data_IF_758228417359
#
_entry.id   IF_758228417359
#
_cell.length_a   1.000
_cell.length_b   1.000
_cell.length_c   1.000
_cell.angle_alpha   90.00
_cell.angle_beta   90.00
_cell.angle_gamma   90.00
#
_symmetry.space_group_name_H-M   'P 1'
#
loop_
_entity.id
_entity.type
_entity.pdbx_description
1 polymer ?
#
# COMPACT_ATOMS: atom_id res chain seq x y z
N UNK A 1 -26.28 8.47 -44.21
CA UNK A 1 -25.67 8.35 -42.32
C UNK A 1 -26.40 7.81 -41.57
N UNK A 2 -27.75 8.13 -41.41
CA UNK A 2 -28.12 7.15 -39.95
C UNK A 2 -28.49 5.77 -40.22
N UNK A 3 -28.54 5.22 -41.32
CA UNK A 3 -29.03 3.86 -41.68
C UNK A 3 -27.68 3.08 -41.63
N UNK A 4 -26.38 3.38 -41.53
CA UNK A 4 -25.54 2.68 -41.60
C UNK A 4 -25.22 2.64 -40.20
N UNK A 5 -25.02 3.96 -39.11
CA UNK A 5 -24.64 3.76 -37.88
C UNK A 5 -25.63 2.98 -37.11
N UNK A 6 -26.97 2.53 -37.27
CA UNK A 6 -28.15 1.85 -36.68
C UNK A 6 -27.51 0.46 -37.15
N UNK A 7 -27.42 -0.07 -38.74
CA UNK A 7 -26.78 -1.36 -39.03
C UNK A 7 -25.75 -1.66 -37.85
N UNK A 8 -24.88 -1.04 -37.62
CA UNK A 8 -23.22 -0.95 -37.49
C UNK A 8 -23.23 -0.63 -35.86
N UNK A 9 -24.00 -0.43 -35.16
CA UNK A 9 -23.97 -0.13 -34.14
C UNK A 9 -23.56 -0.64 -33.03
N UNK A 10 -23.89 -1.74 -32.83
CA UNK A 10 -23.51 -3.32 -32.20
C UNK A 10 -21.75 -3.06 -32.25
N UNK A 11 -21.27 -2.92 -33.59
CA UNK A 11 -20.19 -2.96 -33.70
C UNK A 11 -19.05 -1.35 -33.38
N UNK A 12 -19.57 -0.70 -33.47
CA UNK A 12 -19.69 0.75 -32.87
C UNK A 12 -19.41 0.39 -31.34
N UNK A 13 -20.24 -0.03 -30.80
CA UNK A 13 -19.91 0.13 -29.25
C UNK A 13 -19.18 -1.38 -28.66
N UNK A 14 -18.84 -2.26 -29.09
CA UNK A 14 -18.26 -3.11 -29.39
C UNK A 14 -17.12 -2.22 -29.26
N UNK A 15 -16.12 -1.38 -30.28
CA UNK A 15 -15.14 -1.33 -30.51
C UNK A 15 -14.50 -0.22 -29.52
N UNK A 16 -15.73 0.85 -28.58
CA UNK A 16 -15.82 1.68 -27.85
C UNK A 16 -15.45 0.68 -26.44
N UNK A 17 -16.21 -0.10 -25.82
CA UNK A 17 -15.90 -0.90 -24.94
C UNK A 17 -14.62 -1.52 -24.55
N UNK A 18 -13.89 -2.27 -26.17
CA UNK A 18 -12.75 -2.81 -26.08
C UNK A 18 -11.30 -1.46 -25.50
N UNK A 19 -11.71 0.19 -26.55
CA UNK A 19 -10.64 0.81 -26.13
C UNK A 19 -11.13 0.85 -24.66
N UNK A 20 -12.23 1.47 -24.00
CA UNK A 20 -12.23 1.54 -22.60
C UNK A 20 -12.06 0.65 -21.68
N UNK A 21 -11.89 -0.75 -22.06
CA UNK A 21 -11.14 -1.67 -21.31
C UNK A 21 -9.61 -1.37 -21.36
N UNK A 22 -9.51 -1.35 -22.22
CA UNK A 22 -7.98 -1.47 -22.83
C UNK A 22 -7.37 0.16 -22.17
N UNK A 23 -8.05 1.15 -22.13
CA UNK A 23 -7.57 2.26 -21.17
C UNK A 23 -7.65 1.83 -19.48
N UNK A 24 -8.43 1.27 -19.15
CA UNK A 24 -8.53 0.83 -17.58
C UNK A 24 -7.18 0.19 -17.20
N UNK A 25 -7.11 -1.14 -18.14
CA UNK A 25 -5.64 -2.44 -18.12
C UNK A 25 -4.79 -1.60 -17.89
N UNK A 26 -4.03 -0.48 -19.23
CA UNK A 26 -3.19 -0.03 -19.01
C UNK A 26 -3.15 0.88 -17.69
N UNK A 27 -4.05 1.55 -17.34
CA UNK A 27 -4.02 2.52 -16.27
C UNK A 27 -3.55 1.98 -15.10
N UNK A 28 -4.12 1.06 -15.18
CA UNK A 28 -3.74 -0.52 -13.60
C UNK A 28 -2.47 -0.56 -13.66
N UNK A 29 -2.21 -1.32 -14.65
CA UNK A 29 0.08 -1.47 -14.80
C UNK A 29 0.56 -0.53 -14.41
N UNK A 30 0.21 0.75 -15.01
CA UNK A 30 1.02 2.09 -14.47
C UNK A 30 0.67 2.38 -12.85
N UNK A 31 -0.21 2.27 -12.34
CA UNK A 31 -0.79 2.44 -10.85
C UNK A 31 -0.04 1.13 -10.27
N UNK A 32 0.32 0.23 -10.41
CA UNK A 32 1.40 -0.60 -9.59
C UNK A 32 2.83 -0.01 -10.22
N UNK A 33 3.59 0.35 -10.87
CA UNK A 33 4.88 0.87 -11.06
C UNK A 33 4.87 2.19 -10.22
N UNK A 34 4.03 2.91 -10.25
CA UNK A 34 3.72 4.51 -9.85
C UNK A 34 3.58 4.63 -8.47
N UNK A 35 2.95 2.65 -7.68
CA UNK A 35 2.94 2.91 -5.99
C UNK A 35 4.71 2.65 -5.80
N UNK A 36 5.36 2.05 -6.37
CA UNK A 36 6.87 2.25 -6.25
C UNK A 36 7.61 3.55 -6.20
N UNK A 37 7.34 4.22 -7.30
CA UNK A 37 7.93 5.47 -6.83
C UNK A 37 7.37 6.15 -5.77
N UNK A 38 5.98 6.26 -5.45
CA UNK A 38 5.62 6.84 -4.21
C UNK A 38 5.32 6.30 -3.02
N UNK A 39 6.58 5.06 -2.75
CA UNK A 39 6.41 4.76 -1.71
C UNK A 39 7.42 5.42 -0.37
N UNK A 40 6.95 5.66 0.85
CA UNK A 40 7.09 5.88 1.50
C UNK A 40 7.72 5.41 3.01
N UNK A 41 7.87 5.85 3.86
CA UNK A 41 8.07 5.08 5.20
C UNK A 41 7.82 5.80 6.31
N UNK A 42 7.52 4.96 7.36
CA UNK A 42 7.30 5.75 8.47
C UNK A 42 7.05 4.31 9.54
N UNK A 43 7.11 4.98 10.66
CA UNK A 43 6.96 3.85 11.89
C UNK A 43 5.79 3.09 12.59
N UNK A 44 5.19 1.88 12.09
CA UNK A 44 4.10 1.54 13.09
C UNK A 44 4.20 1.07 14.36
N UNK A 45 3.60 1.20 15.10
CA UNK A 45 3.23 0.97 16.64
C UNK A 45 2.43 -0.27 16.38
N UNK A 46 2.46 -1.70 16.94
CA UNK A 46 1.60 -2.47 17.51
C UNK A 46 0.83 -2.48 18.49
N UNK A 47 -0.10 -2.39 19.02
CA UNK A 47 -1.14 -1.99 19.74
C UNK A 47 -1.87 -2.77 20.84
N UNK A 48 -1.95 -4.05 20.00
CA UNK A 48 -3.28 -5.21 20.22
C UNK A 48 -1.98 -6.19 20.41
N UNK A 49 -2.54 -7.08 21.36
CA UNK A 49 -1.94 -8.84 21.46
C UNK A 49 -2.30 -9.58 20.49
N UNK A 50 -1.89 -10.55 19.93
CA UNK A 50 -2.81 -11.49 18.90
C UNK A 50 -4.03 -11.72 18.96
N UNK A 51 -4.86 -11.35 18.35
CA UNK A 51 -6.45 -11.83 18.57
C UNK A 51 -7.09 -12.06 17.28
N UNK A 52 -8.14 -12.16 17.76
CA UNK A 52 -9.39 -12.78 16.62
C UNK A 52 -10.41 -12.04 16.86
N UNK A 53 -10.31 -10.63 15.90
CA UNK A 53 -11.42 -9.76 15.52
C UNK A 53 -12.83 -10.44 15.21
N UNK A 54 -13.48 -10.58 15.42
CA UNK A 54 -15.29 -10.84 15.13
C UNK A 54 -15.15 -10.45 13.74
N UNK A 55 -15.02 -9.28 13.19
CA UNK A 55 -15.24 -8.81 11.88
C UNK A 55 -14.29 -8.28 10.76
N UNK A 56 -12.98 -8.55 11.42
CA UNK A 56 -11.71 -7.81 10.77
C UNK A 56 -10.37 -8.87 10.92
N UNK A 57 -10.53 -10.01 10.42
CA UNK A 57 -9.65 -10.93 10.81
C UNK A 57 -9.11 -11.75 12.02
N UNK A 58 -7.49 -12.21 11.56
CA UNK A 58 -6.78 -13.03 12.95
C UNK A 58 -5.62 -12.14 13.05
N UNK A 59 -5.27 -11.67 13.91
CA UNK A 59 -3.65 -10.83 13.74
C UNK A 59 -3.93 -10.04 14.95
N UNK A 60 -2.54 -9.19 14.65
CA UNK A 60 -2.48 -7.49 15.86
C UNK A 60 -2.74 -6.63 14.77
N UNK A 61 -3.11 -5.76 16.03
CA UNK A 61 -3.58 -4.42 15.30
C UNK A 61 -2.41 -3.39 15.26
N UNK A 62 -2.07 -2.62 14.80
CA UNK A 62 -0.97 -1.46 14.55
C UNK A 62 -1.67 -0.22 14.15
N UNK A 63 -1.02 0.82 14.47
CA UNK A 63 -0.98 2.29 14.39
C UNK A 63 0.09 2.82 13.62
N UNK A 64 0.02 3.90 13.03
CA UNK A 64 0.85 4.83 12.16
C UNK A 64 0.52 6.15 11.98
N UNK A 65 1.09 7.24 12.18
CA UNK A 65 0.97 8.32 11.51
C UNK A 65 1.34 8.77 10.50
N UNK A 66 0.77 9.36 9.66
CA UNK A 66 1.12 10.35 7.77
C UNK A 66 0.72 11.32 8.64
N UNK A 67 1.75 12.74 8.09
CA UNK A 67 1.17 13.67 8.35
C UNK A 67 0.06 14.33 9.85
N UNK A 68 0.40 13.44 10.95
CA UNK A 68 -0.15 13.65 11.96
C UNK A 68 -1.95 12.99 11.96
N UNK A 69 -1.91 12.57 10.90
CA UNK A 69 -2.76 11.63 10.95
C UNK A 69 -2.77 10.47 11.05
N UNK A 70 -3.73 9.62 12.50
CA UNK A 70 -3.62 8.47 12.73
C UNK A 70 -4.27 7.37 11.96
N UNK A 71 -3.63 6.54 11.56
CA UNK A 71 -4.24 5.23 10.67
C UNK A 71 -4.19 4.56 11.48
N UNK A 72 -4.89 3.11 11.04
CA UNK A 72 -4.72 1.77 12.04
C UNK A 72 -5.53 0.75 11.16
N UNK A 73 -4.67 -0.93 11.22
CA UNK A 73 -4.72 -2.06 10.00
C UNK A 73 -4.37 -2.61 11.50
N UNK A 74 -4.99 -4.24 10.95
CA UNK A 74 -4.86 -5.34 11.03
C UNK A 74 -3.31 -6.72 10.16
N UNK A 75 -3.01 -7.04 10.71
CA UNK A 75 -1.99 -7.97 9.91
C UNK A 75 -1.97 -9.07 10.99
N UNK A 76 -1.89 -10.39 10.15
CA UNK A 76 -1.77 -11.92 10.46
C UNK A 76 -0.13 -12.01 10.67
N UNK A 77 0.68 -11.14 11.43
CA UNK A 77 1.78 -11.67 11.57
C UNK A 77 2.24 -11.64 13.31
N UNK A 78 2.94 -12.93 14.13
CA UNK A 78 3.23 -12.50 15.47
C UNK A 78 3.70 -11.34 15.62
N UNK A 79 3.44 -9.91 15.99
CA UNK A 79 4.19 -9.00 16.36
C UNK A 79 4.13 -8.87 17.62
N UNK A 80 5.03 -8.47 18.16
CA UNK A 80 5.16 -8.30 19.55
C UNK A 80 4.00 -6.71 20.15
N UNK A 81 3.46 -6.82 20.94
CA UNK A 81 2.90 -5.61 21.03
C UNK A 81 3.27 -4.42 21.96
N UNK A 82 3.40 -3.16 22.02
CA UNK A 82 4.56 -1.63 22.25
C UNK A 82 5.47 -2.07 21.23
N UNK A 83 6.06 -2.80 20.10
CA UNK A 83 7.16 -3.03 19.19
C UNK A 83 6.81 -2.12 17.95
N UNK A 84 7.61 -0.95 17.91
CA UNK A 84 7.73 -0.38 16.44
C UNK A 84 8.47 -1.32 15.42
N UNK A 85 7.82 -1.29 14.39
CA UNK A 85 8.30 -1.81 12.92
C UNK A 85 8.27 -0.84 11.73
N UNK A 86 9.13 -0.85 10.93
CA UNK A 86 9.29 0.38 9.66
C UNK A 86 8.06 -0.42 9.03
N UNK A 87 7.20 0.43 8.08
CA UNK A 87 6.26 0.45 7.60
C UNK A 87 6.43 1.07 6.08
N UNK A 88 6.15 0.22 5.08
CA UNK A 88 5.94 1.00 3.68
C UNK A 88 4.59 1.34 3.88
N UNK A 89 4.48 2.58 3.08
CA UNK A 89 2.92 2.99 2.67
C UNK A 89 2.97 3.88 0.68
N UNK A 90 1.72 4.08 0.63
CA UNK A 90 1.78 4.86 -0.92
C UNK A 90 1.48 6.42 -0.14
N UNK A 91 2.44 7.44 -0.72
CA UNK A 91 2.38 8.44 -0.23
C UNK A 91 0.83 9.44 -0.53
N UNK A 92 0.28 9.04 -1.40
CA UNK A 92 -1.18 9.25 -2.15
C UNK A 92 -2.21 8.48 -1.37
N UNK A 93 -2.13 7.64 -0.96
CA UNK A 93 -3.22 6.59 -0.65
C UNK A 93 -2.80 5.40 0.73
N UNK A 94 -2.11 5.93 1.52
CA UNK A 94 -1.77 5.59 3.40
C UNK A 94 -2.08 4.72 3.87
N UNK A 95 -3.57 4.49 3.36
CA UNK A 95 -4.25 2.90 3.47
C UNK A 95 -3.42 1.70 2.89
N UNK A 96 -3.52 1.41 1.80
CA UNK A 96 -2.10 1.02 0.96
C UNK A 96 -0.36 1.06 1.93
N UNK A 97 -0.84 -0.22 2.43
CA UNK A 97 0.57 -0.21 3.51
C UNK A 97 1.01 -1.29 3.81
N UNK A 98 2.15 -1.89 4.38
CA UNK A 98 3.07 -2.88 4.36
C UNK A 98 3.73 -2.80 5.61
N UNK A 99 3.46 -3.80 6.38
CA UNK A 99 4.60 -3.54 8.05
C UNK A 99 5.75 -4.52 7.03
N UNK A 100 7.17 -4.16 7.56
CA UNK A 100 8.19 -4.67 7.41
C UNK A 100 8.69 -5.34 9.10
N UNK A 101 7.96 -6.61 9.57
CA UNK A 101 8.30 -7.42 10.47
C UNK A 101 9.95 -7.66 10.38
N UNK A 102 10.64 -7.84 9.88
CA UNK A 102 12.15 -8.27 9.69
C UNK A 102 12.86 -6.69 9.81
N UNK A 103 12.09 -5.66 10.18
CA UNK A 103 12.87 -4.39 10.74
C UNK A 103 12.56 -3.81 11.71
N UNK A 104 12.63 -4.38 12.80
CA UNK A 104 12.19 -3.49 14.25
C UNK A 104 12.58 -2.58 14.31
N UNK A 105 12.32 -1.23 14.93
CA UNK A 105 12.71 0.03 15.20
C UNK A 105 12.91 0.44 16.81
N UNK A 106 14.18 0.56 17.31
CA UNK A 106 14.32 1.27 18.90
C UNK A 106 14.66 2.22 18.93
N UNK A 107 14.93 3.31 17.83
CA UNK A 107 15.00 4.59 18.11
C UNK A 107 13.92 4.69 18.20
N UNK A 108 13.81 6.51 18.78
CA UNK A 108 12.95 7.85 19.12
C UNK A 108 12.77 8.47 17.87
N UNK A 109 14.13 8.20 16.51
CA UNK A 109 14.18 9.18 15.32
C UNK A 109 12.39 10.30 14.88
N UNK A 110 12.62 11.30 14.92
CA UNK A 110 11.71 12.08 14.52
C UNK A 110 11.79 11.41 12.93
N UNK A 111 10.19 11.34 13.05
CA UNK A 111 9.44 10.91 11.66
C UNK A 111 9.16 11.94 11.20
N UNK A 112 9.17 12.35 10.19
CA UNK A 112 8.79 13.03 9.11
C UNK A 112 7.73 13.27 8.79
N UNK A 113 6.98 14.67 8.58
CA UNK A 113 5.54 14.59 8.52
C UNK A 113 5.21 13.64 7.18
N UNK A 114 5.71 13.46 6.11
CA UNK A 114 5.57 12.95 4.49
C UNK A 114 6.27 11.60 4.97
N UNK A 115 6.59 11.19 5.82
CA UNK A 115 7.83 9.80 5.79
C UNK A 115 9.11 10.03 5.05
N UNK A 116 9.95 8.68 5.80
CA UNK A 116 11.33 8.99 5.03
C UNK A 116 11.25 8.80 3.28
N UNK A 117 11.92 8.69 2.94
CA UNK A 117 12.72 8.13 1.48
C UNK A 117 13.32 6.82 2.06
N UNK A 118 14.05 6.41 1.23
CA UNK A 118 14.60 4.73 1.44
C UNK A 118 15.45 5.38 1.85
N UNK A 119 16.31 6.62 1.28
CA UNK A 119 17.72 7.16 1.96
C UNK A 119 18.05 7.91 3.44
N UNK A 120 16.70 8.18 3.85
CA UNK A 120 16.73 9.01 5.05
C UNK A 120 16.31 8.16 6.22
N UNK A 121 15.87 7.06 5.70
CA UNK A 121 15.53 6.06 6.37
C UNK A 121 16.58 5.63 8.22
N UNK A 122 16.31 5.87 9.43
CA UNK A 122 17.41 5.94 10.32
C UNK A 122 17.84 4.49 10.75
N UNK A 123 17.82 3.45 9.49
CA UNK A 123 18.31 2.20 9.93
C UNK A 123 18.86 1.83 8.57
N UNK A 124 19.89 0.70 8.44
CA UNK A 124 19.78 0.02 7.05
C UNK A 124 18.97 -0.85 6.76
N UNK A 125 18.75 -0.44 5.48
CA UNK A 125 17.78 -1.98 4.79
C UNK A 125 17.87 -2.23 3.16
N UNK A 126 17.48 -3.33 2.80
CA UNK A 126 17.69 -4.08 1.87
C UNK A 126 16.39 -4.22 0.94
N UNK A 127 16.49 -3.00 -0.30
CA UNK A 127 16.10 -2.43 -0.90
C UNK A 127 15.13 -3.74 -2.12
N UNK A 128 15.82 -4.82 -2.26
CA UNK A 128 16.10 -6.18 -2.76
C UNK A 128 14.30 -6.71 -1.96
N UNK A 129 14.98 -7.00 -0.84
CA UNK A 129 14.52 -7.86 0.46
C UNK A 129 12.99 -7.08 0.54
N UNK A 130 12.74 -5.67 0.80
CA UNK A 130 11.41 -4.74 1.01
C UNK A 130 10.87 -5.07 -0.69
N UNK A 131 11.29 -5.19 -1.86
CA UNK A 131 10.55 -4.92 -3.02
C UNK A 131 9.83 -6.89 -2.99
N UNK A 132 10.52 -7.67 -2.72
CA UNK A 132 10.18 -8.97 -2.47
C UNK A 132 8.92 -9.14 -1.92
N UNK A 133 9.15 -8.82 -0.40
CA UNK A 133 7.79 -8.87 0.40
C UNK A 133 6.63 -8.04 -0.18
N UNK A 134 6.98 -6.89 -0.54
CA UNK A 134 5.79 -6.08 -1.11
C UNK A 134 4.93 -6.33 -2.24
N UNK A 135 5.87 -7.53 -3.65
CA UNK A 135 5.18 -8.12 -4.37
C UNK A 135 4.57 -9.32 -3.46
N UNK A 136 5.41 -10.00 -2.77
CA UNK A 136 4.75 -11.03 -2.43
C UNK A 136 3.18 -10.70 -1.79
N UNK A 137 3.02 -9.93 -1.61
CA UNK A 137 1.41 -9.41 -0.72
C UNK A 137 0.28 -9.28 -1.72
#
# INVERSE_FOLDING_TARGET
MNKIINKNFHFILISIVIVVIGYWYFSSVNGLRNVSNRQKYTTALVVSDWHHKNTNGIGVDYEYFVNNIKYANTINLDLKKGQKYLLVFDSIEPLNNVILDIYPIYNTSKIPLNGWKINELPIKVDTTKINNIILEK
#
